data_IF_996759360494
#
_entry.id   IF_996759360494
#
_cell.length_a   1.000
_cell.length_b   1.000
_cell.length_c   1.000
_cell.angle_alpha   90.00
_cell.angle_beta   90.00
_cell.angle_gamma   90.00
#
_symmetry.space_group_name_H-M   'P 1'
#
loop_
_entity.id
_entity.type
_entity.pdbx_description
1 polymer ?
#
# COMPACT_ATOMS: atom_id res chain seq x y z
N UNK A 1 -9.87 -17.44 -6.23
CA UNK A 1 -9.28 -16.56 -5.76
C UNK A 1 -8.63 -16.39 -4.63
N UNK A 2 -7.34 -15.71 -4.40
CA UNK A 2 -5.79 -15.67 -3.15
C UNK A 2 -6.98 -14.62 -2.10
N UNK A 3 -6.61 -14.69 -1.08
CA UNK A 3 -7.08 -13.90 -0.39
C UNK A 3 -5.69 -13.08 0.12
N UNK A 4 -6.06 -11.55 0.12
CA UNK A 4 -5.21 -10.72 0.64
C UNK A 4 -5.72 -10.53 2.41
N UNK A 5 -4.79 -10.34 3.21
CA UNK A 5 -4.37 -10.21 4.34
C UNK A 5 -3.57 -8.98 4.67
N UNK A 6 -4.70 -8.36 5.55
CA UNK A 6 -3.50 -7.16 6.03
C UNK A 6 -2.77 -7.63 7.26
N UNK A 7 -1.14 -7.68 7.84
CA UNK A 7 -0.85 -6.97 8.67
C UNK A 7 -1.59 -5.90 9.77
N UNK A 8 -1.69 -6.10 10.85
CA UNK A 8 -2.45 -5.05 11.84
C UNK A 8 -1.33 -4.25 12.04
N UNK A 9 0.01 -4.23 11.86
CA UNK A 9 1.32 -2.88 11.89
C UNK A 9 0.70 -2.39 10.15
N UNK A 10 0.42 -3.38 9.19
CA UNK A 10 -0.10 -2.49 7.82
C UNK A 10 -1.34 -1.76 7.63
N UNK A 11 -1.95 -2.40 8.38
CA UNK A 11 -3.53 -1.10 8.56
C UNK A 11 -3.38 -0.11 9.33
N UNK A 12 -2.41 -0.09 10.46
CA UNK A 12 -2.33 0.92 11.30
C UNK A 12 -1.29 1.92 10.69
N UNK A 13 -0.23 1.50 9.75
CA UNK A 13 0.87 2.10 9.02
C UNK A 13 0.08 3.22 7.73
N UNK A 14 -0.89 2.63 7.36
CA UNK A 14 -2.18 3.23 5.88
C UNK A 14 -3.08 4.26 6.41
N UNK A 15 -3.29 3.98 8.20
CA UNK A 15 -4.25 4.90 8.61
C UNK A 15 -3.16 6.57 9.34
N UNK A 16 -2.23 5.84 9.52
CA UNK A 16 -0.52 7.26 10.15
C UNK A 16 -0.53 7.82 9.16
N UNK A 17 -0.07 7.21 7.63
CA UNK A 17 -0.02 7.83 6.70
C UNK A 17 -1.50 8.90 5.92
N UNK A 18 -2.24 8.25 5.93
CA UNK A 18 -3.71 9.21 5.98
C UNK A 18 -3.63 10.26 6.63
N UNK A 19 -3.48 9.61 7.93
CA UNK A 19 -3.49 10.65 8.71
C UNK A 19 -2.39 12.43 8.69
N UNK A 20 -1.80 12.02 8.59
CA UNK A 20 -0.60 12.71 8.39
C UNK A 20 -0.69 13.85 7.10
N UNK A 21 -1.05 13.07 6.32
CA UNK A 21 -1.34 13.97 4.41
C UNK A 21 -2.39 14.86 4.77
N UNK A 22 -3.68 14.21 5.19
CA UNK A 22 -4.74 15.02 5.46
C UNK A 22 -4.45 16.27 6.61
N UNK A 23 -3.66 16.11 7.92
CA UNK A 23 -3.12 17.43 8.46
C UNK A 23 -2.29 18.03 7.94
N UNK A 24 -1.52 17.70 6.73
CA UNK A 24 -0.50 18.10 6.62
C UNK A 24 -0.60 19.57 5.39
N UNK A 25 -1.84 18.40 4.80
CA UNK A 25 -2.50 19.33 3.65
C UNK A 25 -3.65 20.06 3.79
N UNK A 26 -4.15 20.05 5.27
CA UNK A 26 -5.67 20.56 5.44
C UNK A 26 -6.35 20.54 4.88
N UNK A 27 -6.31 19.29 4.01
CA UNK A 27 -7.28 18.51 3.25
C UNK A 27 -7.04 17.49 2.87
N UNK A 28 -8.05 16.52 2.58
CA UNK A 28 -8.07 14.76 2.68
C UNK A 28 -7.78 14.27 1.09
N UNK A 29 -7.95 15.50 -0.24
CA UNK A 29 -7.82 15.08 -1.23
C UNK A 29 -6.43 14.05 -1.68
N UNK A 30 -5.19 14.48 -1.23
CA UNK A 30 -3.99 13.46 -1.75
C UNK A 30 -4.26 12.29 -0.40
N UNK A 31 -4.75 12.05 0.75
CA UNK A 31 -4.98 11.08 1.12
C UNK A 31 -5.42 9.86 0.57
N UNK A 32 -6.96 10.05 0.07
CA UNK A 32 -7.97 9.93 -0.15
C UNK A 32 -7.23 9.17 -1.54
N UNK A 33 -6.38 10.00 -2.59
CA UNK A 33 -6.08 9.44 -3.72
C UNK A 33 -4.66 8.43 -3.34
N UNK A 34 -4.07 8.24 -2.29
CA UNK A 34 -3.35 7.58 -1.95
C UNK A 34 -3.92 6.19 -1.28
N UNK A 35 -5.15 5.89 -0.87
CA UNK A 35 -5.99 4.79 -0.51
C UNK A 35 -6.03 4.51 -1.94
N UNK A 36 -7.25 5.19 -2.54
CA UNK A 36 -7.62 4.85 -3.83
C UNK A 36 -6.36 3.85 -4.59
N UNK A 37 -5.35 4.14 -5.33
CA UNK A 37 -3.92 3.80 -5.27
C UNK A 37 -3.67 2.65 -4.58
N UNK A 38 -3.78 2.52 -3.39
CA UNK A 38 -3.52 1.26 -2.91
C UNK A 38 -4.44 0.21 -2.66
N UNK A 39 -5.57 0.66 -2.70
CA UNK A 39 -6.93 -0.34 -3.10
C UNK A 39 -6.71 -1.05 -4.79
N UNK A 40 -5.91 -0.17 -5.17
CA UNK A 40 -5.68 -0.63 -7.14
C UNK A 40 -4.75 -1.57 -6.89
N UNK A 41 -3.83 -1.03 -6.37
CA UNK A 41 -2.69 -2.29 -5.96
C UNK A 41 -2.66 -3.27 -5.38
N UNK A 42 -3.52 -3.50 -4.28
CA UNK A 42 -3.93 -5.00 -3.94
C UNK A 42 -5.02 -5.58 -4.69
N UNK A 43 -5.48 -5.02 -5.57
CA UNK A 43 -6.25 -5.83 -6.40
C UNK A 43 -5.91 -6.30 -7.61
N UNK A 44 -4.70 -5.57 -8.18
CA UNK A 44 -3.64 -6.18 -8.78
C UNK A 44 -2.80 -7.23 -7.85
N UNK A 45 -2.09 -7.15 -7.35
CA UNK A 45 -1.92 -7.93 -6.41
C UNK A 45 -2.72 -9.83 -6.29
N UNK A 46 -3.80 -9.25 -6.09
CA UNK A 46 -5.03 -10.69 -5.90
C UNK A 46 -5.05 -11.18 -7.10
N UNK A 47 -4.61 -10.76 -8.70
CA UNK A 47 -4.70 -11.15 -9.81
C UNK A 47 -3.25 -11.82 -10.15
N UNK A 48 -2.20 -10.60 -9.83
CA UNK A 48 -1.07 -11.54 -10.47
C UNK A 48 -0.14 -11.19 -9.08
N UNK A 49 0.09 -12.44 -8.71
CA UNK A 49 0.75 -12.81 -7.65
C UNK A 49 2.64 -12.25 -7.80
N UNK A 50 2.83 -12.12 -8.61
CA UNK A 50 4.68 -12.37 -9.01
C UNK A 50 4.88 -10.68 -8.90
N UNK A 51 3.70 -9.41 -8.96
CA UNK A 51 3.99 -8.03 -9.03
C UNK A 51 4.86 -7.80 -8.14
N UNK A 52 6.23 -6.58 -8.58
CA UNK A 52 6.38 -5.72 -8.03
C UNK A 52 7.87 -6.75 -7.47
N UNK A 53 9.03 -5.95 -6.89
CA UNK A 53 10.44 -6.48 -6.58
C UNK A 53 10.19 -7.28 -5.41
N UNK A 54 11.40 -8.63 -5.69
CA UNK A 54 11.09 -9.19 -4.99
C UNK A 54 12.92 -8.96 -3.69
N UNK A 55 12.75 -8.80 -2.64
CA UNK A 55 13.46 -9.24 -2.08
C UNK A 55 13.93 -10.91 -1.69
N UNK A 56 15.24 -11.28 -2.15
CA UNK A 56 15.70 -12.18 -2.75
C UNK A 56 15.70 -12.86 -1.43
N UNK A 57 15.90 -12.05 -0.28
CA UNK A 57 16.29 -12.70 1.17
C UNK A 57 15.75 -13.04 2.02
N UNK A 58 14.28 -11.66 1.98
CA UNK A 58 12.90 -11.73 2.65
C UNK A 58 12.05 -12.85 2.25
N UNK A 59 11.45 -13.36 0.91
CA UNK A 59 10.95 -13.63 0.47
C UNK A 59 9.36 -12.75 0.26
N UNK A 60 9.83 -10.99 0.50
CA UNK A 60 8.75 -10.36 0.18
C UNK A 60 8.12 -9.16 -1.48
N UNK A 61 7.41 -9.14 -1.62
CA UNK A 61 7.60 -7.70 -2.40
C UNK A 61 7.21 -6.72 -1.98
N UNK A 62 7.86 -5.48 -2.94
CA UNK A 62 7.57 -4.61 -2.49
C UNK A 62 6.86 -3.91 -3.80
N UNK A 63 5.69 -2.84 -3.35
CA UNK A 63 5.28 -2.07 -4.65
C UNK A 63 5.37 -0.80 -4.54
N UNK A 64 6.02 0.07 -5.28
CA UNK A 64 5.41 1.52 -5.63
C UNK A 64 3.95 1.64 -5.87
N UNK A 65 3.24 2.66 -4.54
CA UNK A 65 2.03 2.87 -5.11
C UNK A 65 1.87 4.39 -5.65
N UNK A 66 2.90 5.43 -5.47
CA UNK A 66 3.28 6.40 -5.83
C UNK A 66 4.68 6.81 -5.77
N UNK A 67 4.96 7.37 -6.46
CA UNK A 67 6.38 7.88 -6.43
C UNK A 67 7.01 8.12 -5.15
N UNK A 68 5.87 8.60 -4.48
CA UNK A 68 5.97 9.53 -3.07
C UNK A 68 6.01 8.56 -1.87
N UNK A 69 5.65 7.26 -2.17
CA UNK A 69 4.79 6.50 -1.27
C UNK A 69 4.84 4.56 -1.78
N UNK A 70 5.57 4.17 -1.03
CA UNK A 70 5.98 2.46 -0.91
C UNK A 70 5.18 1.99 0.00
N UNK A 71 4.22 0.59 -0.53
CA UNK A 71 3.96 -0.43 0.30
C UNK A 71 4.58 -1.67 0.29
N UNK A 72 4.75 -2.26 1.76
CA UNK A 72 5.28 -3.78 2.02
C UNK A 72 4.60 -4.62 2.03
N UNK A 73 4.57 -5.40 1.34
CA UNK A 73 3.58 -6.94 1.39
C UNK A 73 4.42 -7.85 1.38
N UNK A 74 3.71 -8.49 2.98
CA UNK A 74 4.45 -9.74 3.30
C UNK A 74 3.52 -11.36 2.49
#
# INVERSE_FOLDING_TARGET
MKNVSWSLKGSKELNEVYDYWTLHNKSNVYSEKILDESFRMINLVRSQSYIGEENKIKKIRRILILENFLCSIN
#
